data_IF_611056423199
#
_entry.id   IF_611056423199
#
_cell.length_a   1.000
_cell.length_b   1.000
_cell.length_c   1.000
_cell.angle_alpha   90.00
_cell.angle_beta   90.00
_cell.angle_gamma   90.00
#
_symmetry.space_group_name_H-M   'P 1'
#
loop_
_entity.id
_entity.type
_entity.pdbx_description
1 polymer ?
#
# COMPACT_ATOMS: atom_id res chain seq x y z
N UNK A 1 5.23 -51.16 53.79
CA UNK A 1 4.87 -50.56 52.59
C UNK A 1 5.57 -49.99 51.89
N UNK A 2 5.54 -50.24 50.24
CA UNK A 2 6.06 -49.98 49.72
C UNK A 2 5.92 -48.84 48.78
N UNK A 3 5.92 -47.38 48.69
CA UNK A 3 6.23 -46.24 48.44
C UNK A 3 6.55 -46.35 46.75
N UNK A 4 5.14 -46.35 45.80
CA UNK A 4 5.18 -46.42 44.11
C UNK A 4 5.64 -44.87 44.15
N UNK A 5 6.78 -45.07 43.75
CA UNK A 5 6.89 -43.49 42.61
C UNK A 5 6.41 -43.48 41.28
N UNK A 6 5.05 -43.14 41.40
CA UNK A 6 4.83 -43.09 39.40
C UNK A 6 5.93 -42.07 38.86
N UNK A 7 7.00 -41.85 38.62
CA UNK A 7 7.81 -40.99 37.72
C UNK A 7 6.96 -41.07 36.30
N UNK A 8 5.75 -39.82 36.50
CA UNK A 8 5.00 -39.35 34.87
C UNK A 8 5.88 -38.75 33.96
N UNK A 9 7.00 -39.39 33.04
CA UNK A 9 7.66 -38.69 32.29
C UNK A 9 7.12 -38.19 31.28
N UNK A 10 6.61 -36.69 30.94
CA UNK A 10 6.11 -36.11 30.27
C UNK A 10 6.94 -36.00 29.07
N UNK A 11 6.51 -36.70 28.17
CA UNK A 11 7.68 -36.73 27.25
C UNK A 11 6.51 -35.51 26.18
N UNK A 12 7.34 -34.50 25.55
CA UNK A 12 6.65 -33.57 24.78
C UNK A 12 6.30 -33.76 23.46
N UNK A 13 6.25 -34.78 22.86
CA UNK A 13 5.90 -35.41 21.41
C UNK A 13 4.30 -35.63 21.45
N UNK A 14 3.79 -35.14 20.41
CA UNK A 14 2.36 -35.62 20.08
C UNK A 14 1.37 -35.31 20.92
N UNK A 15 1.22 -34.03 21.15
CA UNK A 15 -0.60 -33.50 21.01
C UNK A 15 -1.04 -32.87 19.19
N UNK A 16 -1.62 -33.57 18.81
CA UNK A 16 -1.96 -33.27 17.42
C UNK A 16 -2.19 -31.72 17.66
N UNK A 17 -1.61 -31.14 16.50
CA UNK A 17 -1.53 -29.71 16.20
C UNK A 17 -2.81 -29.46 15.54
N UNK A 18 -4.07 -29.35 16.27
CA UNK A 18 -5.43 -28.96 15.58
C UNK A 18 -5.22 -28.01 15.22
N UNK A 19 -5.35 -28.33 13.71
CA UNK A 19 -5.78 -27.89 12.70
C UNK A 19 -5.92 -26.25 12.87
N UNK A 20 -5.72 -25.38 13.68
CA UNK A 20 -6.34 -23.79 14.24
C UNK A 20 -6.90 -22.88 12.82
N UNK A 21 -5.90 -23.21 11.82
CA UNK A 21 -6.74 -22.18 10.32
C UNK A 21 -7.23 -23.81 9.38
N UNK A 22 -8.51 -24.09 8.77
CA UNK A 22 -9.17 -25.07 8.13
C UNK A 22 -8.78 -24.77 6.60
N UNK A 23 -9.35 -25.55 5.83
CA UNK A 23 -9.26 -25.50 4.48
C UNK A 23 -8.25 -24.81 3.91
N UNK A 24 -7.08 -25.34 4.20
CA UNK A 24 -5.80 -24.44 3.57
C UNK A 24 -5.51 -23.67 4.13
N UNK A 25 -6.16 -23.14 5.32
CA UNK A 25 -5.58 -21.27 5.41
C UNK A 25 -3.83 -21.50 6.44
N UNK A 26 -3.85 -20.48 6.61
CA UNK A 26 -2.04 -20.44 7.35
C UNK A 26 -2.30 -19.67 8.42
N UNK A 27 -1.59 -20.50 9.74
CA UNK A 27 -1.88 -19.66 11.30
C UNK A 27 -0.90 -18.23 10.87
N UNK A 28 -1.14 -17.57 11.60
CA UNK A 28 -0.43 -15.97 11.61
C UNK A 28 -0.45 -16.34 13.15
N UNK A 29 0.99 -16.45 13.76
CA UNK A 29 0.85 -15.89 14.80
C UNK A 29 0.51 -14.41 15.25
N UNK A 30 -0.05 -14.18 16.65
CA UNK A 30 -0.32 -12.58 17.17
C UNK A 30 -0.13 -12.79 18.50
N UNK A 31 -0.30 -11.44 19.43
CA UNK A 31 0.19 -10.92 20.66
C UNK A 31 -1.09 -12.07 21.49
N UNK A 32 -0.53 -13.14 22.27
CA UNK A 32 -1.66 -14.09 22.77
C UNK A 32 -3.25 -14.26 21.99
N UNK A 33 -2.37 -14.06 20.45
CA UNK A 33 -3.66 -14.06 19.68
C UNK A 33 -3.18 -15.12 18.49
N UNK A 34 -3.83 -15.11 17.34
CA UNK A 34 -4.12 -15.82 16.01
C UNK A 34 -5.14 -15.61 15.34
N UNK A 35 -4.55 -15.30 13.72
CA UNK A 35 -5.56 -15.17 13.33
C UNK A 35 -5.00 -16.08 11.96
N UNK A 36 -6.27 -16.58 11.12
CA UNK A 36 -6.03 -17.37 9.72
C UNK A 36 -5.79 -16.53 8.80
N UNK A 37 -5.24 -17.19 8.04
CA UNK A 37 -4.94 -16.62 6.74
C UNK A 37 -5.74 -17.52 5.94
N UNK A 38 -6.74 -16.96 5.14
CA UNK A 38 -7.80 -18.49 4.55
C UNK A 38 -7.30 -17.99 3.24
N UNK A 39 -7.27 -18.98 2.54
CA UNK A 39 -7.98 -19.61 1.07
C UNK A 39 -8.93 -18.52 0.18
N UNK A 40 -8.43 -18.05 -0.97
CA UNK A 40 -9.47 -17.76 -1.27
C UNK A 40 -10.45 -18.87 -1.36
N UNK A 41 -11.79 -17.39 -1.26
CA UNK A 41 -13.14 -18.90 -1.11
C UNK A 41 -13.64 -19.43 0.18
N UNK A 42 -12.71 -19.18 1.14
CA UNK A 42 -12.82 -19.42 2.60
C UNK A 42 -12.58 -18.48 3.63
N UNK A 43 -13.86 -18.39 4.57
CA UNK A 43 -13.74 -16.85 5.30
C UNK A 43 -13.88 -17.68 6.84
N UNK A 44 -14.03 -17.06 7.88
CA UNK A 44 -14.55 -16.99 9.53
C UNK A 44 -13.02 -17.26 9.99
N UNK A 45 -12.70 -16.96 10.93
CA UNK A 45 -11.60 -17.30 12.22
C UNK A 45 -10.90 -18.43 11.90
N UNK A 46 -11.46 -19.25 11.75
CA UNK A 46 -10.24 -20.67 10.90
C UNK A 46 -10.76 -21.20 10.08
N UNK A 47 -11.10 -20.04 9.02
CA UNK A 47 -11.46 -20.48 7.28
C UNK A 47 -12.55 -21.71 7.26
N UNK A 48 -13.31 -21.71 7.90
CA UNK A 48 -14.23 -22.99 8.14
C UNK A 48 -15.67 -22.84 7.19
N UNK A 49 -15.45 -21.60 6.52
CA UNK A 49 -17.00 -20.56 6.25
C UNK A 49 -16.60 -20.86 4.54
N UNK A 50 -17.09 -21.60 3.59
CA UNK A 50 -16.69 -21.14 2.13
C UNK A 50 -18.04 -19.91 1.83
N UNK A 51 -17.51 -18.70 0.83
CA UNK A 51 -18.05 -18.21 0.03
C UNK A 51 -17.73 -18.51 -1.05
N UNK A 52 -19.45 -18.39 -1.58
CA UNK A 52 -19.99 -18.48 -2.86
C UNK A 52 -19.42 -17.41 -3.72
N UNK A 53 -18.33 -17.23 -4.06
CA UNK A 53 -17.65 -16.28 -5.43
C UNK A 53 -17.72 -16.27 -6.95
N UNK A 54 -18.44 -17.31 -6.81
CA UNK A 54 -19.26 -17.59 -8.52
C UNK A 54 -19.77 -16.52 -8.64
N UNK A 55 -21.24 -16.87 -7.66
CA UNK A 55 -22.11 -15.77 -7.87
C UNK A 55 -21.40 -14.12 -8.30
N UNK A 56 -20.49 -14.01 -8.69
CA UNK A 56 -20.45 -12.61 -8.01
C UNK A 56 -19.34 -12.77 -10.16
N UNK A 57 -18.80 -13.71 -10.16
CA UNK A 57 -18.57 -13.47 -12.01
C UNK A 57 -19.62 -13.37 -12.69
N UNK A 58 -20.74 -13.96 -12.11
CA UNK A 58 -21.75 -13.75 -12.88
C UNK A 58 -22.53 -12.12 -12.68
N UNK A 59 -22.52 -11.44 -11.91
CA UNK A 59 -22.53 -10.03 -11.94
C UNK A 59 -21.05 -9.38 -12.62
N UNK A 60 -20.30 -9.42 -12.34
CA UNK A 60 -19.10 -8.98 -12.97
C UNK A 60 -19.86 -9.64 -15.04
N UNK A 61 -20.17 -10.54 -15.42
CA UNK A 61 -20.34 -10.27 -16.74
C UNK A 61 -21.61 -9.29 -16.62
N UNK A 62 -22.81 -9.42 -16.21
CA UNK A 62 -23.84 -8.55 -16.12
C UNK A 62 -23.60 -6.84 -16.32
N UNK A 63 -22.75 -6.67 -15.38
CA UNK A 63 -22.31 -5.36 -15.15
C UNK A 63 -21.41 -4.86 -16.56
N UNK A 64 -20.66 -5.48 -17.20
CA UNK A 64 -20.09 -5.44 -18.36
C UNK A 64 -20.89 -5.28 -19.25
N UNK A 65 -21.70 -5.63 -19.58
CA UNK A 65 -22.84 -5.73 -20.53
C UNK A 65 -23.82 -4.79 -20.34
N UNK A 66 -23.76 -3.96 -19.30
CA UNK A 66 -24.58 -2.76 -18.91
C UNK A 66 -23.75 -1.63 -19.39
N UNK A 67 -22.55 -1.98 -19.43
CA UNK A 67 -21.25 -0.80 -19.86
C UNK A 67 -21.35 -0.20 -20.71
N UNK A 68 -21.37 -1.54 -21.83
CA UNK A 68 -21.24 -1.89 -23.20
C UNK A 68 -22.93 -1.01 -23.91
N UNK A 69 -23.51 -1.51 -23.36
CA UNK A 69 -24.61 -0.55 -23.09
C UNK A 69 -25.22 0.79 -23.28
N UNK A 70 -24.63 1.48 -21.97
CA UNK A 70 -24.65 2.63 -21.59
C UNK A 70 -23.70 3.26 -22.37
N UNK A 71 -22.64 3.12 -23.29
CA UNK A 71 -21.36 3.49 -23.99
C UNK A 71 -20.35 4.14 -22.93
N UNK A 72 -20.40 3.21 -22.21
CA UNK A 72 -19.35 3.98 -20.84
C UNK A 72 -17.84 3.86 -21.24
N UNK A 73 -17.26 3.69 -22.23
CA UNK A 73 -16.04 3.98 -23.01
C UNK A 73 -15.90 5.17 -23.55
N UNK A 74 -17.21 5.58 -23.99
CA UNK A 74 -16.71 7.42 -24.43
C UNK A 74 -16.95 8.28 -23.35
N UNK A 75 -17.52 7.76 -22.01
CA UNK A 75 -17.67 8.28 -20.78
C UNK A 75 -16.47 8.45 -20.06
N UNK A 76 -15.79 7.03 -19.86
CA UNK A 76 -14.36 7.07 -19.19
C UNK A 76 -13.85 7.98 -19.03
N UNK A 77 -13.10 8.68 -17.85
CA UNK A 77 -12.24 9.87 -17.80
C UNK A 77 -12.52 11.05 -17.96
N UNK A 78 -13.64 11.31 -18.32
CA UNK A 78 -14.41 12.59 -18.72
C UNK A 78 -14.51 13.88 -17.63
N UNK A 79 -14.21 13.06 -16.55
CA UNK A 79 -13.89 13.55 -15.26
C UNK A 79 -15.30 14.30 -14.38
N UNK A 80 -16.40 13.37 -14.96
CA UNK A 80 -17.72 14.09 -14.49
C UNK A 80 -18.52 12.37 -14.32
N UNK A 81 -18.47 11.75 -12.80
CA UNK A 81 -19.34 10.72 -12.90
C UNK A 81 -20.42 10.11 -13.08
N UNK A 82 -20.52 9.52 -14.68
CA UNK A 82 -21.31 8.76 -15.19
C UNK A 82 -22.08 8.04 -14.16
N UNK A 83 -22.92 8.23 -13.15
CA UNK A 83 -23.42 6.97 -12.30
C UNK A 83 -24.11 5.72 -13.49
N UNK A 84 -24.88 5.86 -14.54
CA UNK A 84 -24.73 4.41 -15.20
C UNK A 84 -23.31 3.83 -15.73
N UNK A 85 -22.57 4.23 -15.24
CA UNK A 85 -21.30 3.65 -15.39
C UNK A 85 -20.20 2.97 -14.29
N UNK A 86 -20.78 3.83 -12.80
CA UNK A 86 -20.33 3.47 -11.85
C UNK A 86 -20.17 2.29 -10.86
N UNK A 87 -19.47 1.28 -11.74
CA UNK A 87 -19.23 -0.22 -11.24
C UNK A 87 -17.98 -0.57 -11.60
N UNK A 88 -17.99 -1.74 -10.40
CA UNK A 88 -16.26 -1.93 -10.71
C UNK A 88 -15.62 -2.83 -12.34
N UNK A 89 -16.55 -3.60 -12.92
CA UNK A 89 -16.59 -3.78 -14.14
C UNK A 89 -16.08 -2.71 -14.44
N UNK A 90 -16.59 -1.74 -14.80
CA UNK A 90 -16.03 0.00 -15.93
C UNK A 90 -14.95 0.42 -15.02
N UNK A 91 -14.39 -0.20 -13.69
CA UNK A 91 -13.29 0.79 -13.36
C UNK A 91 -14.25 2.42 -12.65
N UNK A 92 -15.40 2.37 -12.20
CA UNK A 92 -15.87 3.18 -11.42
C UNK A 92 -15.96 5.23 -12.43
N UNK A 93 -16.63 4.36 -13.92
CA UNK A 93 -16.59 5.45 -14.95
C UNK A 93 -14.58 5.63 -15.27
N UNK A 94 -13.63 4.61 -15.56
CA UNK A 94 -12.37 4.73 -15.33
C UNK A 94 -11.87 6.43 -14.78
N UNK A 95 -12.02 6.20 -13.01
CA UNK A 95 -12.32 6.87 -11.46
C UNK A 95 -12.69 8.17 -11.00
N UNK A 96 -13.69 8.61 -12.44
CA UNK A 96 -14.75 9.69 -12.23
C UNK A 96 -15.55 9.43 -11.22
N UNK A 97 -15.72 8.32 -11.10
CA UNK A 97 -16.52 8.28 -9.78
C UNK A 97 -16.11 7.64 -8.50
N UNK A 98 -14.35 6.73 -8.73
CA UNK A 98 -13.75 6.67 -7.64
C UNK A 98 -12.80 7.78 -6.94
N UNK A 99 -12.68 9.00 -7.33
CA UNK A 99 -11.77 10.35 -7.12
C UNK A 99 -10.46 9.34 -7.92
N UNK A 100 -10.72 9.18 -8.91
CA UNK A 100 -9.68 9.14 -9.66
C UNK A 100 -8.82 7.86 -9.32
N UNK A 101 -9.00 7.22 -8.44
CA UNK A 101 -8.40 5.82 -7.77
C UNK A 101 -8.64 4.52 -7.95
N UNK A 102 -8.35 3.82 -7.88
CA UNK A 102 -8.26 2.24 -8.69
C UNK A 102 -8.37 1.22 -6.71
N UNK A 103 -10.08 1.92 -6.14
CA UNK A 103 -9.98 1.26 -4.78
C UNK A 103 -9.54 -0.21 -4.04
N UNK A 104 -10.10 -1.34 -5.36
CA UNK A 104 -9.58 -2.71 -4.74
C UNK A 104 -8.76 -3.22 -5.76
N UNK A 105 -7.84 -2.35 -6.20
CA UNK A 105 -6.87 -2.94 -7.46
C UNK A 105 -5.45 -4.01 -6.46
N UNK A 106 -5.28 -4.09 -5.27
CA UNK A 106 -4.93 -4.43 -4.01
C UNK A 106 -5.19 -5.74 -3.67
N UNK A 107 -6.73 -5.98 -3.13
CA UNK A 107 -7.42 -6.84 -3.21
C UNK A 107 -7.26 -8.03 -3.92
N UNK A 108 -7.30 -8.88 -2.66
CA UNK A 108 -7.16 -10.54 -3.48
C UNK A 108 -8.92 -10.85 -4.18
N UNK A 109 -9.61 -10.67 -3.97
CA UNK A 109 -11.28 -10.52 -3.96
C UNK A 109 -12.27 -9.13 -4.89
N UNK A 110 -11.28 -8.05 -5.59
CA UNK A 110 -11.67 -7.02 -6.09
C UNK A 110 -13.38 -6.86 -6.20
N UNK A 111 -13.48 -7.52 -6.90
CA UNK A 111 -15.18 -7.61 -7.55
C UNK A 111 -16.25 -7.47 -6.13
N UNK A 112 -15.54 -8.94 -5.82
CA UNK A 112 -16.68 -9.63 -4.52
C UNK A 112 -16.70 -8.12 -3.63
N UNK A 113 -15.00 -7.90 -3.14
CA UNK A 113 -15.08 -6.71 -2.01
C UNK A 113 -15.85 -5.02 -2.31
N UNK A 114 -15.43 -4.94 -3.27
CA UNK A 114 -16.29 -3.61 -3.92
C UNK A 114 -17.89 -3.65 -4.12
N UNK A 115 -18.22 -4.75 -4.03
CA UNK A 115 -19.58 -5.04 -3.95
C UNK A 115 -20.24 -4.55 -2.68
N UNK A 116 -19.41 -5.62 -1.76
CA UNK A 116 -19.86 -5.67 -0.40
C UNK A 116 -19.40 -4.72 0.55
N UNK A 117 -17.94 -3.54 0.34
CA UNK A 117 -17.77 -3.02 0.77
C UNK A 117 -19.16 -1.64 1.47
N UNK A 118 -19.21 -1.54 2.80
CA UNK A 118 -20.00 -0.78 3.45
C UNK A 118 -21.25 -1.01 3.12
N UNK A 119 -21.85 -2.56 2.74
CA UNK A 119 -23.13 -3.10 2.89
C UNK A 119 -23.87 -3.30 4.27
N UNK A 120 -22.90 -2.55 5.35
CA UNK A 120 -23.64 -2.44 6.72
C UNK A 120 -23.66 -4.31 7.58
N UNK A 121 -22.77 -5.45 6.48
CA UNK A 121 -22.02 -6.79 6.94
C UNK A 121 -21.14 -7.23 6.87
N UNK A 122 -20.12 -7.51 7.77
CA UNK A 122 -18.82 -8.01 8.40
C UNK A 122 -18.45 -9.40 7.36
N UNK A 123 -17.95 -8.67 6.03
CA UNK A 123 -17.26 -9.89 5.03
C UNK A 123 -15.99 -10.22 5.39
N UNK A 124 -15.34 -11.14 6.43
CA UNK A 124 -13.86 -11.26 6.89
C UNK A 124 -13.49 -11.71 6.31
N UNK A 125 -13.30 -11.75 4.51
CA UNK A 125 -12.96 -11.86 3.50
C UNK A 125 -12.30 -11.02 2.62
N UNK A 126 -12.94 -9.44 3.18
CA UNK A 126 -13.05 -8.29 2.90
C UNK A 126 -12.22 -7.30 4.08
N UNK A 127 -12.23 -8.01 5.16
CA UNK A 127 -11.69 -7.32 6.12
C UNK A 127 -10.14 -7.39 6.56
N UNK A 128 -9.15 -6.53 5.18
CA UNK A 128 -8.28 -6.57 5.66
C UNK A 128 -7.91 -5.11 5.05
N UNK A 129 -6.32 -4.53 4.74
CA UNK A 129 -6.22 -3.94 4.20
C UNK A 129 -6.16 -3.07 2.61
N UNK A 130 -5.48 -4.57 2.38
CA UNK A 130 -6.15 -4.40 0.69
C UNK A 130 -7.13 -4.25 0.18
N UNK A 131 -8.49 -4.78 0.91
CA UNK A 131 -9.81 -4.67 0.78
C UNK A 131 -10.47 -3.32 1.78
N UNK A 132 -9.41 -2.68 2.06
CA UNK A 132 -10.26 -1.69 2.77
C UNK A 132 -11.17 -1.56 3.74
N UNK A 133 -10.43 -2.82 4.67
CA UNK A 133 -11.49 -3.66 6.08
C UNK A 133 -13.05 -3.39 6.15
N UNK A 134 -13.35 -4.22 4.36
CA UNK A 134 -15.01 -3.92 4.41
C UNK A 134 -15.39 -2.76 4.59
N UNK A 135 -14.74 -1.46 4.75
CA UNK A 135 -14.93 -0.41 4.88
C UNK A 135 -15.78 -0.53 6.34
N UNK A 136 -15.09 -1.25 7.20
CA UNK A 136 -14.94 -1.28 8.77
C UNK A 136 -16.68 -1.86 8.74
N UNK A 137 -17.20 -2.63 8.27
CA UNK A 137 -18.11 -3.44 8.64
C UNK A 137 -18.06 -4.39 9.59
N UNK A 138 -17.47 -5.04 9.47
CA UNK A 138 -16.61 -5.56 10.50
C UNK A 138 -16.26 -5.87 12.02
N UNK A 139 -16.29 -4.60 12.25
CA UNK A 139 -16.28 -3.92 13.54
C UNK A 139 -16.80 -3.62 14.25
N UNK A 140 -17.13 -4.21 15.74
CA UNK A 140 -17.89 -4.12 16.62
C UNK A 140 -18.32 -3.10 17.21
N UNK A 141 -17.12 -1.99 17.45
CA UNK A 141 -17.14 -0.28 18.10
C UNK A 141 -18.25 0.28 17.41
N UNK A 142 -18.91 1.11 18.28
CA UNK A 142 -20.58 1.55 17.09
C UNK A 142 -19.29 2.78 16.22
N UNK A 143 -19.88 3.03 15.26
CA UNK A 143 -19.02 3.67 14.13
C UNK A 143 -19.97 5.13 14.96
N UNK A 144 -21.28 5.10 15.64
CA UNK A 144 -22.09 6.34 15.56
C UNK A 144 -21.57 7.58 16.73
N UNK A 145 -21.04 8.53 16.68
CA UNK A 145 -20.73 9.55 17.76
C UNK A 145 -21.89 9.85 18.71
N UNK A 146 -22.22 9.63 19.90
CA UNK A 146 -23.49 10.19 20.86
C UNK A 146 -23.97 11.64 20.66
N UNK A 147 -22.76 12.33 20.49
CA UNK A 147 -22.77 13.96 20.57
C UNK A 147 -22.35 14.77 19.47
N UNK A 148 -23.18 14.32 18.07
CA UNK A 148 -22.35 14.65 16.71
C UNK A 148 -22.27 15.64 16.58
N UNK A 149 -23.47 16.42 16.70
CA UNK A 149 -23.25 18.32 16.49
C UNK A 149 -22.20 18.71 17.34
N UNK A 150 -22.38 18.75 18.52
CA UNK A 150 -21.76 19.10 19.24
C UNK A 150 -20.17 19.03 19.00
N UNK A 151 -19.85 17.45 18.75
CA UNK A 151 -18.13 17.10 18.34
C UNK A 151 -17.99 17.22 17.04
N UNK A 152 -18.99 17.95 16.17
CA UNK A 152 -18.67 18.49 15.15
C UNK A 152 -17.93 19.58 15.21
N UNK A 153 -18.21 20.59 15.79
CA UNK A 153 -18.52 22.05 15.64
C UNK A 153 -17.27 22.55 16.71
N UNK A 154 -16.64 21.47 18.08
CA UNK A 154 -15.77 21.19 18.57
C UNK A 154 -14.43 20.61 17.99
N UNK A 155 -14.52 19.84 16.90
CA UNK A 155 -13.34 19.18 16.55
C UNK A 155 -12.48 20.03 15.94
N UNK A 156 -10.87 19.52 16.85
CA UNK A 156 -9.84 19.99 16.36
C UNK A 156 -9.84 21.40 16.53
N UNK A 157 -10.35 21.57 17.68
CA UNK A 157 -10.18 23.36 18.13
C UNK A 157 -9.33 23.57 19.07
N UNK A 158 -8.52 22.70 19.26
CA UNK A 158 -7.38 22.80 20.13
C UNK A 158 -8.20 22.61 22.01
N UNK A 159 -8.71 22.06 22.09
CA UNK A 159 -9.38 22.37 23.53
C UNK A 159 -10.12 20.40 23.56
N UNK A 160 -9.52 19.97 24.68
CA UNK A 160 -9.84 18.47 24.83
C UNK A 160 -10.80 18.15 25.42
N UNK A 161 -12.54 18.18 24.40
CA UNK A 161 -13.56 17.03 24.90
C UNK A 161 -13.69 15.71 24.68
N UNK A 162 -13.25 15.46 26.01
CA UNK A 162 -12.86 13.94 26.41
C UNK A 162 -14.25 13.05 25.77
N UNK A 163 -15.29 13.64 25.87
CA UNK A 163 -16.73 13.23 25.36
C UNK A 163 -16.55 12.59 23.92
N UNK A 164 -15.92 13.47 23.14
CA UNK A 164 -15.59 13.80 21.35
C UNK A 164 -14.36 12.64 21.50
N UNK A 165 -13.52 12.25 22.49
CA UNK A 165 -12.51 11.89 22.39
C UNK A 165 -12.46 10.16 22.18
N UNK A 166 -13.20 9.65 21.32
CA UNK A 166 -13.93 8.53 21.03
C UNK A 166 -13.35 7.66 19.48
N UNK A 167 -13.15 6.95 18.63
CA UNK A 167 -13.21 6.41 17.40
C UNK A 167 -14.69 6.84 16.54
N UNK A 168 -15.54 6.68 17.31
CA UNK A 168 -16.56 7.05 16.38
C UNK A 168 -17.37 8.50 16.25
N UNK A 169 -16.56 9.21 17.33
CA UNK A 169 -16.43 10.66 17.09
C UNK A 169 -14.86 11.12 16.58
N UNK A 170 -14.52 10.55 15.75
CA UNK A 170 -12.84 11.28 15.02
C UNK A 170 -12.08 11.37 15.77
N UNK A 171 -11.57 10.89 17.25
CA UNK A 171 -10.75 11.33 18.56
C UNK A 171 -10.36 13.16 18.86
N UNK A 172 -11.43 13.31 18.83
CA UNK A 172 -11.77 14.62 19.07
C UNK A 172 -10.87 15.73 17.93
N UNK A 173 -10.66 15.27 17.20
CA UNK A 173 -9.35 15.50 16.18
C UNK A 173 -7.92 15.79 16.79
N UNK A 174 -7.74 14.87 17.69
CA UNK A 174 -6.38 14.72 18.18
C UNK A 174 -6.36 15.61 19.54
N UNK A 175 -7.18 16.77 19.80
CA UNK A 175 -6.92 17.54 20.78
C UNK A 175 -6.86 17.07 22.07
N UNK A 176 -7.16 15.80 22.54
CA UNK A 176 -7.20 15.23 23.97
C UNK A 176 -5.60 14.45 24.21
N UNK A 177 -4.80 14.22 23.26
CA UNK A 177 -4.11 13.24 23.96
C UNK A 177 -3.10 13.90 22.77
N UNK A 178 -1.37 14.35 23.95
CA UNK A 178 -0.67 15.13 23.40
C UNK A 178 0.78 14.36 23.38
N UNK A 179 0.63 14.32 22.37
CA UNK A 179 2.23 13.73 21.48
C UNK A 179 3.00 12.23 22.46
N UNK A 180 2.30 11.11 22.14
CA UNK A 180 3.17 9.78 21.87
C UNK A 180 3.99 10.02 20.64
N UNK A 181 5.32 9.63 20.56
CA UNK A 181 6.22 9.18 19.67
C UNK A 181 6.07 8.58 18.29
N UNK A 182 4.77 8.21 18.15
CA UNK A 182 4.23 7.48 16.94
C UNK A 182 3.65 8.68 15.60
N UNK A 183 5.08 8.80 14.57
CA UNK A 183 5.17 9.80 13.36
C UNK A 183 3.42 9.69 12.89
N UNK A 184 2.40 10.15 12.54
CA UNK A 184 1.27 10.26 11.78
C UNK A 184 2.30 10.12 10.24
N UNK A 185 1.73 9.36 9.42
CA UNK A 185 1.86 8.52 8.34
C UNK A 185 2.17 9.01 7.20
N UNK A 186 3.63 9.10 6.97
CA UNK A 186 4.85 10.23 6.38
C UNK A 186 3.72 10.52 4.27
N UNK A 187 3.69 11.49 4.38
CA UNK A 187 2.95 12.74 3.56
C UNK A 187 2.17 13.40 3.59
N UNK A 188 1.53 13.73 2.53
CA UNK A 188 -0.21 14.47 2.49
C UNK A 188 -1.25 13.60 1.29
N UNK A 189 -2.54 13.86 1.79
CA UNK A 189 -3.32 13.38 0.86
C UNK A 189 -4.03 14.92 0.24
N UNK A 190 -3.93 15.40 -1.36
CA UNK A 190 -4.26 16.00 -1.80
C UNK A 190 -5.63 16.02 -2.12
N UNK A 191 -6.37 15.91 -2.12
CA UNK A 191 -7.85 16.16 -2.50
C UNK A 191 -8.94 17.32 -3.17
N UNK A 192 -9.41 17.30 -4.72
CA UNK A 192 -9.30 18.39 -5.46
C UNK A 192 -11.23 17.82 -5.10
N UNK A 193 -12.01 18.93 -4.76
CA UNK A 193 -13.47 19.10 -4.54
C UNK A 193 -13.93 20.13 -5.36
N UNK A 194 -15.42 19.75 -6.11
CA UNK A 194 -15.99 20.81 -7.10
C UNK A 194 -16.92 21.53 -6.50
N UNK A 195 -16.06 22.20 -5.35
CA UNK A 195 -16.69 23.53 -4.59
C UNK A 195 -16.48 24.26 -4.49
N UNK A 196 -16.37 25.68 -4.00
CA UNK A 196 -15.57 26.98 -3.87
C UNK A 196 -14.75 26.94 -2.65
N UNK A 197 -13.72 28.07 -2.77
CA UNK A 197 -12.74 27.69 -1.07
C UNK A 197 -13.98 28.27 -0.29
N UNK A 198 -14.74 29.23 -0.83
CA UNK A 198 -15.36 29.86 0.41
C UNK A 198 -16.48 28.95 1.25
N UNK A 199 -17.27 28.43 -0.03
CA UNK A 199 -17.97 26.91 0.53
C UNK A 199 -17.35 26.05 1.08
N UNK A 200 -16.29 25.63 0.96
CA UNK A 200 -15.42 24.24 1.92
C UNK A 200 -15.19 24.81 3.00
N UNK A 201 -14.52 26.60 3.25
CA UNK A 201 -14.60 26.87 4.57
C UNK A 201 -15.41 26.61 5.54
N UNK A 202 -16.78 26.93 4.71
CA UNK A 202 -17.57 27.02 5.52
C UNK A 202 -18.24 25.69 5.84
N UNK A 203 -17.82 24.45 4.97
CA UNK A 203 -18.45 22.98 5.75
C UNK A 203 -17.01 22.28 5.99
N UNK A 204 -15.53 23.06 6.04
CA UNK A 204 -14.82 22.01 7.00
C UNK A 204 -14.70 21.26 7.49
N UNK A 205 -15.25 21.97 9.06
CA UNK A 205 -15.36 21.26 10.45
C UNK A 205 -16.19 20.00 9.92
N UNK A 206 -17.50 20.05 9.49
CA UNK A 206 -18.06 18.81 8.97
C UNK A 206 -17.55 17.72 8.09
N UNK A 207 -16.26 18.06 7.26
CA UNK A 207 -16.16 17.51 6.45
C UNK A 207 -14.99 16.52 7.48
N UNK A 208 -14.23 17.68 8.08
CA UNK A 208 -12.90 16.98 8.32
C UNK A 208 -13.11 15.59 9.56
N UNK A 209 -14.36 16.32 10.46
CA UNK A 209 -15.13 15.53 11.45
C UNK A 209 -15.62 14.33 10.57
N UNK A 210 -16.18 14.25 9.91
CA UNK A 210 -17.13 12.96 9.17
C UNK A 210 -15.82 11.96 8.39
N UNK A 211 -14.90 12.43 7.43
CA UNK A 211 -13.71 12.20 7.37
C UNK A 211 -12.98 11.23 8.16
N UNK A 212 -12.80 11.67 9.67
CA UNK A 212 -12.25 10.75 10.61
C UNK A 212 -12.78 10.35 10.99
N UNK A 213 -14.17 10.14 11.34
CA UNK A 213 -14.99 9.39 11.45
C UNK A 213 -15.06 7.46 10.90
N UNK A 214 -14.94 8.23 9.19
CA UNK A 214 -14.65 7.22 8.31
C UNK A 214 -13.55 6.52 8.31
N UNK A 215 -12.15 7.55 8.27
CA UNK A 215 -11.16 6.76 8.11
C UNK A 215 -10.41 6.25 9.94
N UNK A 216 -10.78 6.51 10.95
CA UNK A 216 -10.69 6.35 12.14
C UNK A 216 -10.13 6.87 12.66
N UNK A 217 -9.22 7.80 12.04
CA UNK A 217 -8.24 8.33 12.19
C UNK A 217 -8.37 10.32 12.80
N UNK A 218 -7.44 10.97 13.41
CA UNK A 218 -7.80 12.59 13.18
C UNK A 218 -7.35 12.88 11.73
N UNK A 219 -8.05 13.72 11.18
CA UNK A 219 -7.61 14.36 9.52
C UNK A 219 -7.48 15.93 10.17
N UNK A 220 -6.41 16.72 9.38
CA UNK A 220 -6.24 17.84 9.49
C UNK A 220 -5.61 18.40 7.94
N UNK A 221 -6.33 19.71 7.87
CA UNK A 221 -6.14 20.56 7.09
C UNK A 221 -4.10 20.94 7.18
N UNK A 222 -3.51 20.43 6.30
CA UNK A 222 -1.98 20.74 6.56
C UNK A 222 -1.51 22.43 6.85
N UNK A 223 -1.23 22.53 7.47
CA UNK A 223 -0.55 24.04 7.80
C UNK A 223 0.53 24.31 7.63
N UNK A 224 1.07 25.30 6.78
CA UNK A 224 2.76 25.73 6.56
C UNK A 224 2.89 27.15 7.01
N UNK A 225 3.84 27.69 8.52
CA UNK A 225 3.56 28.72 8.63
C UNK A 225 1.99 29.10 8.81
N UNK A 226 1.39 28.71 9.90
CA UNK A 226 0.34 28.98 10.37
C UNK A 226 -1.00 29.26 9.10
N UNK A 227 -0.67 29.02 7.70
CA UNK A 227 -1.36 29.47 6.60
C UNK A 227 -2.08 27.45 6.40
N UNK A 228 -3.73 27.41 6.13
CA UNK A 228 -3.89 26.05 6.14
C UNK A 228 -3.60 26.10 4.16
N UNK A 229 -3.66 24.74 3.82
CA UNK A 229 -2.84 24.73 2.37
C UNK A 229 -4.11 24.22 2.16
N UNK A 230 -4.89 25.55 1.36
CA UNK A 230 -6.08 25.65 0.52
C UNK A 230 -6.28 26.35 -0.66
N UNK A 231 -5.99 25.91 -1.55
CA UNK A 231 -6.14 26.08 -2.79
C UNK A 231 -7.05 26.57 -4.03
N UNK A 232 -7.31 27.71 -4.75
CA UNK A 232 -8.32 27.49 -5.72
C UNK A 232 -7.60 26.24 -6.94
N UNK A 233 -9.01 26.00 -7.84
CA UNK A 233 -8.63 24.31 -8.63
C UNK A 233 -9.55 25.23 -9.94
N UNK A 234 -8.73 24.77 -10.76
CA UNK A 234 -9.81 24.48 -12.16
C UNK A 234 -8.71 23.81 -13.17
N UNK A 235 -9.84 22.96 -13.92
CA UNK A 235 -9.62 21.85 -14.74
C UNK A 235 -8.39 21.94 -15.57
N UNK A 236 -8.07 23.09 -16.76
CA UNK A 236 -7.10 23.67 -17.46
C UNK A 236 -5.94 24.78 -16.77
N UNK A 237 -6.01 25.37 -15.77
CA UNK A 237 -5.54 25.78 -14.77
C UNK A 237 -4.46 25.18 -13.56
N UNK A 238 -5.19 23.83 -13.68
CA UNK A 238 -4.55 23.22 -12.29
C UNK A 238 -4.91 23.82 -11.16
N UNK A 239 -3.28 23.85 -10.41
CA UNK A 239 -3.56 24.66 -8.96
C UNK A 239 -3.41 25.80 -9.06
N UNK A 240 -4.40 27.04 -8.74
CA UNK A 240 -4.58 28.26 -8.57
C UNK A 240 -3.79 28.88 -7.56
N UNK A 241 -3.58 30.01 -7.33
CA UNK A 241 -3.40 30.96 -6.10
C UNK A 241 -3.61 30.32 -4.15
N UNK A 242 -3.40 30.10 -3.84
CA UNK A 242 -3.07 29.91 -2.26
C UNK A 242 -4.50 30.63 -1.82
N UNK A 243 -5.58 30.39 -1.32
CA UNK A 243 -6.26 30.89 -0.56
C UNK A 243 -6.06 31.48 0.55
N UNK A 244 -5.99 32.95 0.12
CA UNK A 244 -5.51 33.40 1.88
C UNK A 244 -6.95 33.59 2.69
N UNK A 245 -6.93 32.96 3.79
CA UNK A 245 -7.91 32.69 4.90
C UNK A 245 -7.87 34.32 5.61
N UNK A 246 -8.26 35.40 4.92
CA UNK A 246 -8.35 36.45 5.97
C UNK A 246 -8.68 35.90 7.69
N UNK A 247 -7.83 36.67 8.64
CA UNK A 247 -7.86 36.45 9.61
C UNK A 247 -9.12 36.11 10.64
N UNK A 248 -9.90 37.14 9.64
CA UNK A 248 -11.68 37.55 10.23
C UNK A 248 -12.50 36.38 9.90
N UNK A 249 -12.25 35.52 8.83
CA UNK A 249 -12.91 34.47 8.70
C UNK A 249 -12.73 33.41 9.12
N UNK A 250 -11.49 32.81 9.88
CA UNK A 250 -11.35 31.90 10.68
C UNK A 250 -12.41 30.94 11.60
N UNK A 251 -13.61 32.24 12.01
CA UNK A 251 -14.16 32.02 12.84
C UNK A 251 -16.04 31.91 12.61
N UNK A 252 -15.95 31.94 11.35
CA UNK A 252 -17.28 32.44 10.15
C UNK A 252 -17.99 31.08 9.88
N UNK A 253 -18.20 30.17 11.06
CA UNK A 253 -19.34 29.35 10.67
C UNK A 253 -20.63 30.28 10.92
N UNK A 254 -21.71 29.59 9.71
CA UNK A 254 -23.12 29.68 9.76
C UNK A 254 -23.42 30.84 8.25
N UNK A 255 -24.35 30.87 7.42
CA UNK A 255 -24.24 30.88 6.22
C UNK A 255 -25.17 31.96 5.54
N UNK A 256 -25.11 32.76 4.57
CA UNK A 256 -26.23 32.80 3.45
C UNK A 256 -26.16 32.63 1.94
N UNK A 257 -27.13 31.85 1.47
CA UNK A 257 -26.96 31.75 -0.01
C UNK A 257 -26.84 33.00 -0.76
N UNK A 258 -25.45 32.94 -1.96
CA UNK A 258 -25.88 33.42 -3.14
C UNK A 258 -26.19 32.17 -4.23
N UNK A 259 -26.99 32.58 -4.81
CA UNK A 259 -27.20 31.72 -5.99
C UNK A 259 -26.11 31.77 -7.12
N UNK A 260 -25.12 30.53 -7.80
CA UNK A 260 -24.08 30.96 -8.47
C UNK A 260 -25.01 30.97 -10.01
N UNK A 261 -24.31 31.56 -11.16
CA UNK A 261 -25.06 31.97 -12.30
C UNK A 261 -24.12 30.71 -13.26
N UNK A 262 -25.05 29.75 -14.05
CA UNK A 262 -24.35 29.02 -14.80
C UNK A 262 -23.73 29.41 -16.00
N UNK A 263 -22.59 29.19 -16.44
CA UNK A 263 -21.95 28.46 -17.41
C UNK A 263 -20.49 29.10 -18.31
N UNK A 264 -19.59 27.77 -17.82
CA UNK A 264 -18.69 27.81 -18.94
C UNK A 264 -18.21 26.37 -18.83
N UNK A 265 -17.61 25.87 -19.74
CA UNK A 265 -17.17 23.94 -19.32
C UNK A 265 -15.82 24.15 -19.05
N UNK A 266 -15.77 24.79 -17.42
CA UNK A 266 -14.37 24.90 -16.73
C UNK A 266 -14.90 24.46 -15.57
N UNK A 267 -14.47 23.30 -15.23
CA UNK A 267 -14.94 22.69 -14.03
C UNK A 267 -13.76 23.27 -12.76
N UNK A 268 -14.64 24.12 -11.84
CA UNK A 268 -13.79 25.09 -10.68
C UNK A 268 -13.93 24.28 -9.38
N UNK A 269 -13.33 23.98 -9.00
CA UNK A 269 -12.99 23.97 -7.00
C UNK A 269 -12.06 24.29 -6.26
N UNK A 270 -11.96 23.29 -5.13
CA UNK A 270 -11.05 23.65 -4.18
C UNK A 270 -9.98 22.61 -4.24
N UNK A 271 -8.86 23.03 -4.15
CA UNK A 271 -7.70 22.12 -3.80
C UNK A 271 -7.13 21.75 -2.19
N UNK A 272 -7.01 20.86 -1.60
CA UNK A 272 -6.66 20.89 -0.31
C UNK A 272 -5.77 19.82 -0.32
N UNK A 273 -4.67 20.22 0.84
CA UNK A 273 -4.01 19.13 1.07
C UNK A 273 -4.38 18.98 2.63
N UNK A 274 -4.23 17.43 2.96
CA UNK A 274 -4.78 16.92 4.47
C UNK A 274 -3.67 16.86 5.09
N UNK A 275 -3.80 16.22 6.36
CA UNK A 275 -2.59 15.49 6.77
C UNK A 275 -3.69 14.26 7.98
N UNK A 276 -3.41 12.71 7.90
CA UNK A 276 -4.22 11.69 8.66
C UNK A 276 -3.05 11.29 9.96
N UNK A 277 -3.72 10.90 11.14
CA UNK A 277 -3.39 10.48 12.04
C UNK A 277 -3.73 9.36 13.02
N UNK A 278 -3.10 8.45 12.17
CA UNK A 278 -3.70 7.17 12.94
C UNK A 278 -3.36 6.17 14.32
N UNK A 279 -2.44 7.12 14.79
CA UNK A 279 -1.77 6.81 15.72
C UNK A 279 -2.81 6.49 17.15
N UNK A 280 -4.30 6.69 17.23
CA UNK A 280 -4.85 6.99 18.01
C UNK A 280 -5.71 4.87 17.87
N UNK A 281 -5.74 5.14 16.35
CA UNK A 281 -6.25 3.82 15.97
C UNK A 281 -5.21 2.61 16.70
N UNK A 282 -4.19 2.55 16.19
CA UNK A 282 -3.36 1.92 16.73
C UNK A 282 -2.96 1.47 17.77
N UNK A 283 -3.54 2.17 18.80
CA UNK A 283 -3.37 2.31 20.55
C UNK A 283 -4.25 1.25 20.94
N UNK A 284 -5.55 1.17 20.11
CA UNK A 284 -6.65 0.70 20.29
C UNK A 284 -7.10 -0.77 19.82
N UNK A 285 -7.26 -0.56 18.16
CA UNK A 285 -6.92 -1.70 17.70
C UNK A 285 -6.00 -1.51 16.79
N UNK A 286 -4.47 -2.70 16.84
CA UNK A 286 -4.06 -3.02 16.11
C UNK A 286 -4.40 -3.37 14.51
N UNK A 287 -5.44 -4.06 13.97
CA UNK A 287 -5.19 -4.60 13.18
C UNK A 287 -6.05 -4.35 12.14
N UNK A 288 -7.10 -3.26 12.65
CA UNK A 288 -8.45 -2.43 11.09
C UNK A 288 -7.41 -1.09 11.47
N UNK A 289 -6.37 -0.71 11.36
CA UNK A 289 -5.73 0.66 10.92
C UNK A 289 -5.24 0.79 9.74
N UNK A 290 -4.91 1.78 9.00
CA UNK A 290 -4.49 2.14 8.11
C UNK A 290 -2.62 2.13 8.02
N UNK A 291 -1.57 1.23 7.41
CA UNK A 291 -0.37 1.78 7.66
C UNK A 291 0.03 2.84 6.41
N UNK A 292 -0.69 3.01 5.57
CA UNK A 292 -0.08 3.95 4.81
C UNK A 292 -0.81 4.72 4.32
N UNK A 293 -0.54 6.09 3.55
CA UNK A 293 -1.80 6.76 3.11
C UNK A 293 -2.32 6.62 1.27
N UNK A 294 -1.93 5.45 0.87
CA UNK A 294 -2.22 4.93 -0.54
C UNK A 294 -3.62 4.04 -0.45
N UNK A 295 -3.61 3.41 0.41
CA UNK A 295 -4.74 2.57 1.25
C UNK A 295 -5.87 3.36 1.95
N UNK A 296 -5.61 4.75 2.70
CA UNK A 296 -6.53 5.68 2.76
C UNK A 296 -7.20 6.21 1.45
N UNK A 297 -6.38 6.62 0.65
CA UNK A 297 -6.43 6.98 -0.98
C UNK A 297 -7.74 6.28 -1.68
N UNK A 298 -7.22 5.13 -1.19
CA UNK A 298 -8.15 3.95 -2.13
C UNK A 298 -9.57 3.72 -1.32
N UNK A 299 -9.51 3.62 -0.50
CA UNK A 299 -10.51 3.95 0.62
C UNK A 299 -11.30 5.23 0.26
N UNK A 300 -10.84 6.53 0.32
CA UNK A 300 -11.49 8.02 -0.26
C UNK A 300 -12.18 7.18 -1.40
N UNK A 301 -11.68 6.68 -2.68
CA UNK A 301 -12.03 6.39 -3.83
C UNK A 301 -13.54 5.63 -4.08
N UNK A 302 -13.09 4.15 -2.99
CA UNK A 302 -14.46 3.31 -2.72
C UNK A 302 -15.68 4.04 -1.86
N UNK A 303 -15.59 4.81 -0.94
CA UNK A 303 -16.70 6.02 -0.44
C UNK A 303 -17.34 6.73 -1.26
N UNK A 304 -16.16 7.99 -2.33
CA UNK A 304 -16.97 8.26 -3.69
C UNK A 304 -17.43 7.59 -4.17
N UNK A 305 -17.28 6.36 -4.92
CA UNK A 305 -18.10 5.38 -5.71
C UNK A 305 -19.56 4.82 -5.16
N UNK A 306 -19.30 4.87 -3.63
CA UNK A 306 -20.54 4.70 -2.98
C UNK A 306 -21.45 5.73 -2.42
N UNK A 307 -21.20 7.16 -3.29
CA UNK A 307 -21.85 8.28 -2.92
C UNK A 307 -21.78 8.79 -1.63
N UNK A 308 -21.69 7.89 -0.64
CA UNK A 308 -21.21 8.77 0.63
C UNK A 308 -21.11 10.01 0.63
N UNK A 309 -19.67 10.24 0.04
CA UNK A 309 -18.74 11.93 0.09
C UNK A 309 -19.70 12.45 -0.56
N UNK A 310 -20.65 12.65 -1.41
CA UNK A 310 -21.73 13.66 -2.18
C UNK A 310 -22.87 13.77 -1.35
N UNK A 311 -22.98 13.20 -0.49
CA UNK A 311 -24.42 13.36 0.42
C UNK A 311 -23.67 14.42 1.48
N UNK A 312 -22.55 14.77 1.86
CA UNK A 312 -22.08 15.56 2.58
C UNK A 312 -21.88 16.97 2.02
N UNK A 313 -22.30 17.42 0.81
CA UNK A 313 -22.56 18.20 -0.35
C UNK A 313 -21.24 18.76 -0.68
N UNK A 314 -20.26 17.60 -0.36
CA UNK A 314 -18.41 18.51 -1.12
C UNK A 314 -17.98 16.92 -2.29
N UNK A 315 -18.89 17.39 -3.60
CA UNK A 315 -18.25 15.79 -4.27
C UNK A 315 -16.95 16.19 -4.60
N UNK A 316 -15.96 14.84 -4.58
CA UNK A 316 -14.82 15.04 -4.42
C UNK A 316 -14.46 14.66 -6.08
N UNK A 317 -13.82 15.18 -6.76
CA UNK A 317 -12.99 15.23 -8.25
C UNK A 317 -12.07 13.86 -8.17
N UNK A 318 -11.08 14.20 -7.13
CA UNK A 318 -9.92 13.64 -7.14
C UNK A 318 -9.62 13.14 -6.14
N UNK A 319 -8.65 12.45 -5.07
CA UNK A 319 -8.10 12.53 -4.49
C UNK A 319 -6.09 11.56 -4.42
N UNK A 320 -5.07 12.07 -4.02
CA UNK A 320 -3.76 11.65 -4.30
C UNK A 320 -2.84 11.32 -2.89
N UNK A 321 -1.50 10.58 -3.21
CA UNK A 321 -0.66 11.20 -2.21
C UNK A 321 0.12 12.06 -2.74
N UNK A 322 0.60 12.76 -1.80
CA UNK A 322 1.82 13.20 -2.03
C UNK A 322 3.11 12.98 -1.21
N UNK A 323 4.20 12.42 -1.40
CA UNK A 323 4.99 12.13 -0.01
C UNK A 323 6.17 13.43 -0.07
N UNK A 324 6.68 13.40 1.01
CA UNK A 324 7.68 14.74 1.35
C UNK A 324 8.63 14.70 0.90
N UNK A 325 9.23 14.99 -0.01
CA UNK A 325 10.63 14.64 -0.80
C UNK A 325 11.75 15.19 -0.13
N UNK A 326 11.66 15.60 0.88
CA UNK A 326 12.87 15.85 1.90
C UNK A 326 13.77 15.70 2.53
N UNK A 327 13.66 13.76 1.94
CA UNK A 327 14.62 13.28 2.46
C UNK A 327 15.90 12.63 1.82
N UNK A 328 15.39 13.09 -0.06
CA UNK A 328 16.04 12.90 -1.13
C UNK A 328 16.94 13.68 -1.92
N UNK A 329 17.68 14.30 -0.99
CA UNK A 329 18.74 15.26 -0.99
C UNK A 329 19.67 15.78 -0.06
N UNK A 330 20.09 14.64 0.62
CA UNK A 330 20.56 14.55 1.57
C UNK A 330 22.21 14.46 0.44
N UNK A 331 22.51 15.98 -0.05
CA UNK A 331 24.01 15.93 -1.15
C UNK A 331 25.00 14.79 -0.39
N UNK A 332 25.89 14.10 -0.83
CA UNK A 332 26.68 13.69 -0.63
C UNK A 332 27.89 14.14 0.11
N UNK A 333 27.84 14.02 1.77
CA UNK A 333 28.71 14.91 2.43
C UNK A 333 29.76 14.97 2.09
N UNK A 334 30.90 16.42 2.01
CA UNK A 334 32.07 16.09 1.82
C UNK A 334 33.01 15.28 2.19
N UNK A 335 32.72 15.02 3.89
CA UNK A 335 33.23 13.70 4.59
C UNK A 335 33.47 12.64 3.69
N UNK A 336 32.41 12.04 3.02
CA UNK A 336 32.27 10.94 2.59
C UNK A 336 33.10 11.27 1.26
N UNK A 337 33.16 12.24 0.88
CA UNK A 337 33.99 12.64 -0.63
C UNK A 337 35.18 12.41 -0.05
N UNK A 338 35.92 12.88 0.83
CA UNK A 338 37.01 12.92 1.65
C UNK A 338 37.36 11.64 1.96
N UNK A 339 36.64 10.80 2.71
CA UNK A 339 37.03 9.24 3.20
C UNK A 339 37.31 8.55 1.66
N UNK A 340 36.73 8.54 0.86
CA UNK A 340 36.77 8.09 -0.65
C UNK A 340 37.63 8.26 -1.49
N UNK A 341 38.25 9.75 -1.29
CA UNK A 341 39.59 10.29 -2.23
C UNK A 341 40.78 9.35 -1.09
N UNK A 342 40.79 9.68 0.04
CA UNK A 342 41.56 8.67 1.09
C UNK A 342 41.71 7.33 0.78
N UNK A 343 41.21 6.51 0.70
CA UNK A 343 40.93 4.18 0.09
C UNK A 343 41.11 5.02 -1.06
N UNK A 344 41.33 5.68 -2.50
CA UNK A 344 41.44 5.81 -3.97
C UNK A 344 42.96 6.08 -3.41
N UNK A 345 43.95 6.77 -2.91
CA UNK A 345 44.83 7.20 -2.94
C UNK A 345 45.57 6.13 -1.55
N UNK A 346 45.29 5.61 -1.04
CA UNK A 346 45.85 4.57 -0.36
C UNK A 346 46.27 3.63 -1.43
N UNK A 347 45.44 2.80 -1.84
CA UNK A 347 45.28 1.38 -2.91
C UNK A 347 45.97 1.83 -4.54
N UNK A 348 46.64 2.83 -4.48
CA UNK A 348 47.24 3.38 -5.58
C UNK A 348 48.73 3.38 -5.25
N UNK A 349 48.85 4.11 -3.66
CA UNK A 349 49.94 3.73 -3.34
C UNK A 349 50.52 2.47 -3.00
N UNK A 350 49.45 1.58 -2.08
CA UNK A 350 49.96 -0.03 -1.83
C UNK A 350 50.34 -0.50 -3.65
N UNK A 351 49.18 -0.79 -4.75
CA UNK A 351 49.59 -0.54 -5.92
C UNK A 351 51.08 -0.25 -6.48
N UNK A 352 51.28 0.77 -6.09
CA UNK A 352 52.76 1.18 -6.61
C UNK A 352 54.16 0.58 -5.80
N UNK A 353 53.67 0.54 -4.30
CA UNK A 353 54.15 0.00 -3.67
C UNK A 353 55.08 -1.71 -4.23
N UNK A 354 53.95 -2.18 -4.65
CA UNK A 354 53.60 -3.99 -4.85
C UNK A 354 54.43 -3.75 -6.25
N UNK A 355 54.32 -2.58 -7.14
CA UNK A 355 55.42 -2.87 -8.51
C UNK A 355 56.89 -2.43 -8.04
N UNK A 356 56.99 -1.85 -7.10
CA UNK A 356 58.33 -1.52 -6.67
C UNK A 356 59.18 -2.46 -5.89
N UNK A 357 58.24 -3.21 -5.03
CA UNK A 357 58.71 -4.32 -4.71
C UNK A 357 59.36 -5.41 -5.58
N UNK A 358 58.08 -5.60 -6.49
CA UNK A 358 58.45 -6.77 -7.84
C UNK A 358 60.03 -6.40 -8.51
N UNK A 359 60.09 -5.24 -8.56
CA UNK A 359 61.59 -4.68 -9.73
C UNK A 359 62.69 -5.34 -8.60
N UNK A 360 62.47 -5.56 -7.52
CA UNK A 360 64.18 -5.51 -6.24
C UNK A 360 64.42 -7.05 -6.03
N UNK A 361 62.74 -8.28 -6.25
CA UNK A 361 63.76 -9.42 -6.28
C UNK A 361 63.98 -10.43 -7.69
N UNK A 362 65.12 -10.09 -7.23
CA UNK A 362 65.75 -10.92 -8.49
C UNK A 362 65.68 -12.52 -8.20
N UNK A 363 65.97 -13.00 -8.95
CA UNK A 363 65.00 -14.99 -9.01
C UNK A 363 66.80 -15.81 -8.95
N UNK A 364 66.81 -16.22 -7.76
CA UNK A 364 67.98 -17.21 -6.98
C UNK A 364 67.05 -18.54 -7.61
N UNK A 365 67.83 -18.95 -8.85
CA UNK A 365 67.78 -20.63 -9.03
C UNK A 365 68.43 -21.34 -8.75
N UNK A 366 68.04 -22.10 -7.26
CA UNK A 366 68.50 -23.34 -6.66
C UNK A 366 67.83 -24.45 -7.74
N UNK A 367 68.98 -25.80 -7.76
CA UNK A 367 69.05 -26.57 -8.71
C UNK A 367 68.16 -27.69 -7.83
N UNK A 368 66.89 -28.34 -7.63
CA UNK A 368 66.40 -29.47 -7.24
C UNK A 368 66.78 -30.84 -7.23
N UNK A 369 67.10 -31.73 -6.22
CA UNK A 369 67.57 -32.89 -6.17
C UNK A 369 66.32 -33.86 -6.16
N UNK A 370 66.53 -34.78 -7.03
CA UNK A 370 65.61 -35.73 -7.34
C UNK A 370 66.18 -37.01 -6.36
N UNK A 371 64.94 -38.04 -5.47
CA UNK A 371 65.60 -38.92 -5.12
C UNK A 371 65.35 -40.39 -6.45
N UNK A 372 65.39 -41.26 -6.42
CA UNK A 372 65.46 -42.62 -7.25
C UNK A 372 64.49 -43.45 -7.33
N UNK A 373 64.11 -43.84 -8.35
CA UNK A 373 62.86 -44.72 -8.10
C UNK A 373 62.61 -46.07 -7.62
N UNK A 374 62.29 -46.39 -6.42
CA UNK A 374 61.88 -48.47 -6.30
C UNK A 374 60.79 -48.50 -6.90
N UNK A 375 60.68 -50.14 -7.59
CA UNK A 375 59.82 -50.59 -8.59
C UNK A 375 58.75 -51.29 -7.40
N UNK A 376 57.43 -51.96 -8.56
CA UNK A 376 57.21 -52.84 -8.29
C UNK A 376 55.55 -52.45 -6.89
N UNK A 377 54.70 -52.58 -8.18
CA UNK A 377 53.27 -53.85 -7.98
C UNK A 377 52.86 -53.67 -8.94
N UNK A 378 52.31 -54.37 -9.82
CA UNK A 378 51.32 -54.61 -10.84
C UNK A 378 49.50 -54.89 -10.57
N UNK A 379 48.66 -54.46 -11.23
CA UNK A 379 47.41 -55.82 -11.11
C UNK A 379 46.52 -55.16 -10.44
N UNK A 380 44.99 -55.40 -10.85
CA UNK A 380 43.86 -55.99 -11.61
C UNK A 380 42.66 -54.90 -11.24
N UNK A 381 42.21 -54.57 -12.25
CA UNK A 381 40.78 -54.48 -12.15
C UNK A 381 39.83 -54.45 -11.62
N UNK A 382 38.74 -53.72 -11.55
CA UNK A 382 37.65 -53.57 -10.57
C UNK A 382 36.60 -52.75 -10.70
N UNK A 383 35.63 -52.50 -11.23
CA UNK A 383 34.57 -51.59 -10.89
C UNK A 383 34.00 -50.91 -9.83
N UNK A 384 33.64 -50.14 -9.71
CA UNK A 384 32.06 -49.72 -9.68
C UNK A 384 32.29 -48.06 -9.09
N UNK A 385 31.34 -47.38 -9.45
CA UNK A 385 30.77 -46.07 -9.50
C UNK A 385 30.13 -46.22 -8.31
N UNK A 386 30.36 -44.72 -7.04
CA UNK A 386 29.34 -43.91 -6.84
C UNK A 386 29.44 -44.13 -4.90
N UNK A 387 30.10 -43.14 -4.64
CA UNK A 387 28.77 -42.48 -3.31
C UNK A 387 29.94 -41.47 -3.05
N UNK A 388 29.30 -40.41 -2.88
CA UNK A 388 29.11 -38.57 -2.45
C UNK A 388 29.51 -38.79 -0.97
N UNK A 389 30.11 -37.25 -1.04
CA UNK A 389 29.70 -36.44 -0.19
C UNK A 389 31.58 -35.29 -0.11
N UNK A 390 30.85 -33.70 0.20
CA UNK A 390 31.52 -32.94 0.40
C UNK A 390 32.13 -32.78 1.83
N UNK A 391 33.48 -31.78 1.30
CA UNK A 391 33.64 -30.72 1.68
C UNK A 391 34.51 -29.73 1.81
N UNK A 392 34.43 -28.40 1.40
CA UNK A 392 35.81 -27.68 1.58
C UNK A 392 35.79 -26.42 0.70
N UNK A 393 35.89 -25.48 1.22
CA UNK A 393 36.23 -24.00 1.35
C UNK A 393 36.51 -23.44 -0.22
N UNK A 394 36.23 -22.19 -0.34
CA UNK A 394 36.70 -21.07 0.02
C UNK A 394 38.13 -20.56 -1.25
N UNK A 395 37.72 -19.12 -1.99
CA UNK A 395 38.39 -18.30 -2.46
C UNK A 395 38.90 -18.09 -3.99
N UNK A 396 38.71 -17.65 -5.24
CA UNK A 396 39.02 -16.13 -5.08
C UNK A 396 38.82 -15.28 -6.68
N UNK A 397 37.98 -14.45 -7.45
CA UNK A 397 38.37 -14.07 -7.87
C UNK A 397 39.61 -13.84 -9.38
N UNK A 398 38.78 -12.79 -10.55
CA UNK A 398 38.91 -12.08 -11.43
C UNK A 398 39.64 -12.97 -12.55
N UNK A 399 39.22 -12.53 -13.76
CA UNK A 399 38.76 -11.43 -14.34
C UNK A 399 38.27 -10.61 -15.70
N UNK A 400 37.52 -10.07 -15.87
CA UNK A 400 37.71 -8.60 -16.73
C UNK A 400 37.79 -9.27 -18.21
N UNK A 401 37.17 -8.85 -19.24
CA UNK A 401 37.40 -8.54 -20.53
C UNK A 401 35.96 -7.51 -21.04
N UNK A 402 36.51 -6.23 -21.63
CA UNK A 402 35.95 -5.03 -21.89
C UNK A 402 34.51 -5.17 -22.85
N UNK A 403 33.41 -4.44 -22.90
CA UNK A 403 32.25 -4.29 -23.80
C UNK A 403 32.86 -3.85 -25.50
N UNK A 404 33.17 -4.13 -26.41
CA UNK A 404 32.99 -3.42 -27.73
C UNK A 404 31.69 -3.44 -28.09
N UNK A 405 31.49 -2.66 -28.84
CA UNK A 405 29.80 -2.14 -29.61
C UNK A 405 29.80 -2.34 -31.26
N UNK A 406 28.76 -2.69 -31.45
CA UNK A 406 28.18 -2.94 -33.04
C UNK A 406 27.14 -3.16 -33.05
N UNK A 407 26.01 -2.44 -33.13
CA UNK A 407 25.19 -2.35 -34.87
C UNK A 407 25.10 -3.99 -35.20
N UNK A 408 22.99 -3.80 -35.39
CA UNK A 408 22.11 -4.15 -36.30
C UNK A 408 21.70 -5.66 -36.93
N UNK A 409 20.72 -6.07 -36.66
CA UNK A 409 19.44 -6.36 -37.98
C UNK A 409 19.57 -7.82 -37.63
N UNK A 410 18.11 -8.10 -37.80
CA UNK A 410 17.32 -9.28 -37.75
C UNK A 410 17.06 -10.45 -38.17
N UNK A 411 16.85 -11.75 -37.85
CA UNK A 411 16.34 -12.93 -37.85
C UNK A 411 15.44 -13.41 -37.00
N UNK A 412 13.74 -13.75 -37.03
CA UNK A 412 13.10 -14.40 -38.78
C UNK A 412 12.67 -15.76 -37.65
N UNK A 413 11.56 -15.56 -37.08
CA UNK A 413 10.37 -16.89 -37.51
C UNK A 413 10.08 -18.16 -37.25
N UNK A 414 10.44 -18.62 -36.44
CA UNK A 414 9.02 -20.03 -36.43
C UNK A 414 8.75 -20.89 -35.77
N UNK A 415 7.36 -20.21 -35.42
CA UNK A 415 6.16 -21.32 -34.82
C UNK A 415 5.55 -22.14 -35.58
N UNK A 416 5.53 -23.78 -34.73
CA UNK A 416 5.02 -24.67 -35.34
C UNK A 416 3.84 -24.69 -35.78
N UNK A 417 2.88 -25.29 -36.91
CA UNK A 417 1.72 -25.21 -37.65
C UNK A 417 0.73 -25.42 -37.18
N UNK A 418 0.19 -24.69 -36.77
CA UNK A 418 -1.67 -25.89 -37.47
C UNK A 418 -1.55 -25.53 -38.57
N UNK A 419 -2.41 -26.72 -39.33
CA UNK A 419 -3.17 -26.94 -40.55
C UNK A 419 -3.90 -27.75 -40.38
N UNK A 420 -5.76 -26.98 -41.01
CA UNK A 420 -6.94 -27.92 -41.15
C UNK A 420 -6.78 -28.20 -42.21
N UNK A 421 -7.62 -29.65 -42.76
CA UNK A 421 -7.97 -29.41 -44.12
C UNK A 421 -8.88 -30.58 -44.18
N UNK A 422 -10.20 -29.84 -44.50
CA UNK A 422 -12.00 -30.21 -44.45
C UNK A 422 -11.75 -31.60 -45.84
N UNK A 423 -12.64 -31.92 -46.00
CA UNK A 423 -13.04 -32.94 -47.14
C UNK A 423 -14.25 -33.30 -47.18
N UNK A 424 -15.42 -32.95 -48.15
CA UNK A 424 -16.37 -32.81 -48.04
C UNK A 424 -16.98 -34.37 -48.67
N UNK A 425 -18.16 -34.78 -48.50
CA UNK A 425 -18.93 -35.67 -49.30
C UNK A 425 -19.24 -37.24 -49.51
N UNK A 426 -19.73 -37.85 -48.48
CA UNK A 426 -20.86 -38.79 -48.79
C UNK A 426 -21.65 -39.45 -47.60
#
# INVERSE_FOLDING_TARGET
MLRIVINVKFSFHDFPVLKLCLNGGTCVDGVNSYRCRCQRGFTGKNCQHQIDLEQFNVTDLLEHELCAKHDCITKAGNKVCDQVCNYYACHYDSGDCSAGTKPFEKCESPSYCAHVFRDGKCDPICNNQECLFDGFDCDSIPEQCSKNDYCTTHYADGQCDRECNVIGCGWDGGDCDSFDVETPLEGNIIVILLISPDEFLHNAQTFLFTLSQKLRGAVHIRTINGKPMIYSWSSEGGIGQLYDVAPEKRYLLVPNLQRVKRQTDQLRGTMVMLTVDVSYCRKIDREECFSDLFSIVDYLGAANAKQELQELGMPVHSARVELDNAKQAKGISWQTLLICLLIFVTTVLIAYSMVQQGRKRKTLHARIWHPPPSESCKSSTGNLDTYSIHSGYLFSNYGTAKRSRADNIPVGIAHPNLYIGEDTQS
#
